data_IF_340187646873
#
_entry.id   IF_340187646873
#
_cell.length_a   1.000
_cell.length_b   1.000
_cell.length_c   1.000
_cell.angle_alpha   90.00
_cell.angle_beta   90.00
_cell.angle_gamma   90.00
#
_symmetry.space_group_name_H-M   'P 1'
#
loop_
_entity.id
_entity.type
_entity.pdbx_description
1 polymer ?
#
# COMPACT_ATOMS: atom_id res chain seq x y z
N UNK A 1 -9.53 15.56 -12.22
CA UNK A 1 -9.58 14.84 -13.37
C UNK A 1 -10.24 13.57 -12.40
N UNK A 2 -11.64 12.77 -12.29
CA UNK A 2 -11.42 12.00 -11.76
C UNK A 2 -11.12 10.90 -11.78
N UNK A 3 -10.36 9.92 -11.11
CA UNK A 3 -9.62 8.16 -11.08
C UNK A 3 -11.01 7.56 -11.55
N UNK A 4 -10.41 6.96 -12.40
CA UNK A 4 -11.23 6.08 -12.99
C UNK A 4 -10.61 4.49 -12.70
N UNK A 5 -11.81 3.88 -11.93
CA UNK A 5 -11.80 2.73 -11.26
C UNK A 5 -12.30 1.36 -11.67
N UNK A 6 -11.88 0.54 -12.13
CA UNK A 6 -12.97 -0.88 -12.33
C UNK A 6 -12.07 -2.31 -12.00
N UNK A 7 -13.60 -3.25 -11.66
CA UNK A 7 -13.43 -4.62 -11.52
C UNK A 7 -13.51 -5.52 -12.69
N UNK A 8 -13.24 -6.65 -12.30
CA UNK A 8 -13.83 -7.79 -13.26
C UNK A 8 -13.32 -9.03 -12.14
N UNK A 9 -14.36 -10.18 -12.42
CA UNK A 9 -14.00 -11.47 -12.01
C UNK A 9 -13.43 -12.30 -12.76
N UNK A 10 -12.38 -13.04 -12.19
CA UNK A 10 -11.40 -13.83 -12.59
C UNK A 10 -12.10 -15.52 -12.56
N UNK A 11 -12.84 -15.92 -13.53
CA UNK A 11 -13.67 -16.80 -13.03
C UNK A 11 -12.03 -18.41 -12.62
N UNK A 12 -11.15 -18.05 -13.08
CA UNK A 12 -10.08 -19.59 -13.23
C UNK A 12 -9.68 -19.45 -11.57
N UNK A 13 -9.25 -18.42 -11.24
CA UNK A 13 -8.69 -18.23 -9.63
C UNK A 13 -9.45 -18.01 -8.65
N UNK A 14 -11.14 -17.58 -9.62
CA UNK A 14 -12.16 -17.65 -8.52
C UNK A 14 -12.37 -15.82 -7.22
N UNK A 15 -11.35 -15.34 -7.98
CA UNK A 15 -11.34 -13.62 -7.07
C UNK A 15 -11.83 -12.87 -8.04
N UNK A 16 -12.18 -11.40 -7.69
CA UNK A 16 -12.34 -10.35 -7.79
C UNK A 16 -11.18 -9.10 -8.22
N UNK A 17 -10.66 -8.76 -9.35
CA UNK A 17 -10.08 -8.12 -9.51
C UNK A 17 -10.25 -6.86 -9.70
N UNK A 18 -9.33 -5.54 -9.05
CA UNK A 18 -9.73 -4.34 -9.06
C UNK A 18 -8.23 -3.67 -9.88
N UNK A 19 -8.42 -2.72 -10.88
CA UNK A 19 -7.32 -1.47 -11.12
C UNK A 19 -8.12 -0.35 -11.24
N UNK A 20 -7.37 0.49 -10.99
CA UNK A 20 -7.15 1.44 -10.93
C UNK A 20 -6.51 2.32 -11.71
N UNK A 21 -6.63 3.54 -12.45
CA UNK A 21 -6.06 4.53 -13.20
C UNK A 21 -5.30 5.70 -11.99
N UNK A 22 -4.38 5.87 -12.67
CA UNK A 22 -2.96 6.56 -11.00
C UNK A 22 -3.20 7.33 -11.74
N UNK A 23 -3.16 9.21 -11.93
CA UNK A 23 -2.45 10.44 -12.91
C UNK A 23 -1.39 10.89 -12.09
N UNK A 24 -0.59 11.00 -12.84
CA UNK A 24 0.77 12.24 -12.76
C UNK A 24 0.53 13.01 -11.73
N UNK A 25 0.96 13.23 -10.72
CA UNK A 25 1.95 14.70 -9.93
C UNK A 25 2.90 15.43 -10.59
N UNK A 26 3.38 15.12 -11.89
CA UNK A 26 4.10 16.31 -12.76
C UNK A 26 3.42 17.21 -13.43
N UNK A 27 4.28 18.21 -13.40
CA UNK A 27 3.62 19.40 -14.43
C UNK A 27 3.30 18.59 -15.97
N UNK A 28 2.51 19.02 -16.73
CA UNK A 28 1.90 19.17 -18.20
C UNK A 28 3.95 19.05 -19.06
N UNK A 29 4.16 20.08 -18.68
CA UNK A 29 5.39 20.38 -19.23
C UNK A 29 6.60 18.84 -19.27
N UNK A 30 6.29 18.65 -18.07
CA UNK A 30 7.34 17.47 -17.77
C UNK A 30 6.73 15.85 -18.46
N UNK A 31 5.27 16.03 -18.40
CA UNK A 31 4.51 14.31 -19.25
C UNK A 31 4.91 14.52 -20.65
N UNK A 32 4.61 16.42 -21.11
CA UNK A 32 4.96 16.43 -22.38
C UNK A 32 6.53 16.40 -23.24
N UNK A 33 7.27 16.31 -22.37
CA UNK A 33 8.65 16.12 -22.25
C UNK A 33 9.42 14.38 -22.20
N UNK A 34 8.36 13.89 -21.32
CA UNK A 34 8.91 12.38 -21.02
C UNK A 34 7.93 11.35 -22.33
N UNK A 35 6.83 12.02 -23.10
CA UNK A 35 6.09 11.49 -23.69
C UNK A 35 4.94 10.58 -23.33
N UNK A 36 4.90 10.57 -22.12
CA UNK A 36 3.68 9.58 -21.49
C UNK A 36 3.42 9.99 -20.33
N UNK A 37 1.92 10.08 -20.19
CA UNK A 37 1.23 10.36 -18.57
C UNK A 37 0.54 9.66 -18.16
N UNK A 38 0.21 8.74 -17.19
CA UNK A 38 -0.65 7.99 -16.82
C UNK A 38 -0.12 6.51 -16.36
N UNK A 39 -0.44 5.92 -15.10
CA UNK A 39 -0.18 4.41 -14.92
C UNK A 39 -1.32 3.85 -14.59
N UNK A 40 -1.29 2.39 -14.35
CA UNK A 40 -2.03 1.58 -13.81
C UNK A 40 -1.69 1.16 -12.91
N UNK A 41 -2.54 1.11 -11.87
CA UNK A 41 -2.34 0.50 -10.09
C UNK A 41 -2.09 -0.85 -10.46
N UNK A 42 -1.23 -1.50 -9.69
CA UNK A 42 -0.59 -2.88 -9.90
C UNK A 42 -2.30 -3.27 -9.39
N UNK A 43 -2.68 -4.69 -9.99
CA UNK A 43 -3.91 -5.73 -9.73
C UNK A 43 -4.35 -6.08 -8.46
N UNK A 44 -5.23 -5.68 -8.03
CA UNK A 44 -5.53 -5.92 -6.68
C UNK A 44 -6.95 -7.12 -6.73
N UNK A 45 -6.62 -8.10 -5.77
CA UNK A 45 -7.66 -9.08 -5.76
C UNK A 45 -8.52 -8.26 -4.12
N UNK A 46 -9.73 -8.09 -4.22
CA UNK A 46 -10.81 -7.24 -3.58
C UNK A 46 -11.78 -8.30 -2.91
N UNK A 47 -12.11 -8.07 -1.29
CA UNK A 47 -13.43 -8.96 -0.75
C UNK A 47 -13.87 -7.89 0.20
N UNK A 48 -15.10 -8.63 0.80
CA UNK A 48 -15.51 -7.72 1.85
C UNK A 48 -14.89 -8.18 3.05
N UNK A 49 -14.31 -7.23 3.97
CA UNK A 49 -14.03 -7.26 5.56
C UNK A 49 -14.71 -8.30 6.15
N UNK A 50 -14.53 -9.20 7.50
CA UNK A 50 -15.07 -9.77 7.88
C UNK A 50 -16.33 -9.02 8.79
N UNK A 51 -16.14 -7.93 9.16
CA UNK A 51 -16.97 -7.10 9.63
C UNK A 51 -17.91 -5.88 8.65
N UNK A 52 -17.80 -6.44 7.30
CA UNK A 52 -18.95 -6.47 6.50
C UNK A 52 -18.79 -5.06 6.09
N UNK A 53 -18.12 -3.79 7.30
CA UNK A 53 -18.36 -2.58 6.87
C UNK A 53 -16.74 -1.93 5.62
N UNK A 54 -16.66 -2.74 5.24
CA UNK A 54 -15.47 -1.86 4.24
C UNK A 54 -14.87 -3.48 3.56
N UNK A 55 -14.15 -2.60 2.05
CA UNK A 55 -13.38 -3.69 1.38
C UNK A 55 -11.88 -3.86 1.59
N UNK A 56 -11.36 -5.00 1.99
CA UNK A 56 -10.10 -5.55 1.69
C UNK A 56 -9.16 -5.60 0.21
N UNK A 57 -7.88 -5.09 -0.04
CA UNK A 57 -7.69 -4.60 -1.23
C UNK A 57 -6.23 -5.75 -0.67
N UNK A 58 -5.30 -6.39 -1.32
CA UNK A 58 -4.38 -7.22 -1.46
C UNK A 58 -3.56 -7.02 -2.82
N UNK A 59 -2.21 -6.97 -3.59
CA UNK A 59 -1.71 -7.30 -4.66
C UNK A 59 -2.07 -8.74 -5.20
N UNK A 60 -2.49 -8.99 -6.25
CA UNK A 60 -2.45 -10.51 -6.64
C UNK A 60 -1.10 -11.43 -6.28
N UNK A 61 -1.32 -12.53 -6.04
CA UNK A 61 -0.13 -13.09 -5.76
C UNK A 61 0.71 -13.54 -6.92
N UNK A 62 0.47 -13.16 -8.07
CA UNK A 62 1.72 -13.37 -8.90
C UNK A 62 2.79 -12.09 -8.68
N UNK A 63 2.51 -11.21 -8.04
CA UNK A 63 3.88 -10.19 -8.03
C UNK A 63 4.81 -10.82 -7.21
N UNK A 64 4.20 -12.34 -6.39
CA UNK A 64 5.32 -12.05 -5.62
C UNK A 64 6.67 -13.28 -6.45
N UNK A 65 6.18 -13.59 -7.73
CA UNK A 65 7.29 -14.38 -8.79
C UNK A 65 8.14 -13.13 -8.97
N UNK A 66 8.22 -12.03 -8.79
CA UNK A 66 9.18 -10.71 -9.74
C UNK A 66 9.89 -9.98 -7.97
N UNK A 67 10.10 -11.21 -6.65
CA UNK A 67 10.78 -11.03 -5.42
C UNK A 67 11.93 -11.87 -6.08
N UNK A 68 12.74 -10.63 -5.90
CA UNK A 68 14.54 -11.34 -5.71
C UNK A 68 15.52 -11.09 -4.57
N UNK A 69 16.34 -11.60 -4.28
CA UNK A 69 17.10 -10.56 -3.33
C UNK A 69 16.61 -10.47 -2.19
N UNK A 70 15.89 -11.50 -1.42
CA UNK A 70 15.20 -10.91 -0.41
C UNK A 70 16.18 -10.63 1.13
N UNK A 71 15.88 -9.29 1.66
CA UNK A 71 16.55 -9.34 3.28
C UNK A 71 15.83 -9.57 4.14
N UNK A 72 15.47 -10.18 5.12
CA UNK A 72 14.94 -10.47 5.96
C UNK A 72 15.80 -9.86 7.35
N UNK A 73 14.64 -9.07 8.64
CA UNK A 73 15.33 -7.99 9.91
C UNK A 73 14.19 -9.22 10.70
N UNK A 74 14.61 -9.13 11.89
CA UNK A 74 13.77 -9.47 12.53
C UNK A 74 14.13 -9.18 14.18
N UNK A 75 13.13 -8.63 14.61
CA UNK A 75 13.20 -8.45 16.20
C UNK A 75 14.38 -6.98 16.50
N UNK A 76 14.26 -6.52 15.41
CA UNK A 76 15.14 -4.88 15.32
C UNK A 76 14.62 -4.10 16.19
N UNK A 77 14.87 -3.39 17.16
CA UNK A 77 14.52 -2.46 18.08
C UNK A 77 14.54 -1.08 17.59
N UNK A 78 13.73 -0.43 17.42
CA UNK A 78 13.56 0.81 16.69
C UNK A 78 13.18 2.23 17.87
N UNK A 79 14.56 2.95 18.17
CA UNK A 79 14.76 3.96 19.51
C UNK A 79 14.18 5.40 18.75
N UNK A 80 13.49 5.52 19.17
CA UNK A 80 12.90 7.19 19.20
C UNK A 80 13.72 8.09 18.59
N UNK A 81 13.36 8.63 17.19
CA UNK A 81 14.28 9.30 16.81
C UNK A 81 15.13 8.66 15.65
N UNK A 82 15.33 7.12 16.15
CA UNK A 82 16.27 6.22 15.05
C UNK A 82 15.63 6.33 13.83
N UNK A 83 16.61 5.43 12.94
CA UNK A 83 16.64 5.63 11.64
C UNK A 83 17.10 4.23 11.17
N UNK A 84 16.41 2.99 10.40
CA UNK A 84 17.67 1.86 9.78
C UNK A 84 17.52 1.77 8.42
N UNK A 85 18.61 1.72 8.02
CA UNK A 85 18.78 2.05 6.57
C UNK A 85 18.92 0.00 6.16
N UNK A 86 18.37 0.02 5.14
CA UNK A 86 18.02 -1.28 4.33
C UNK A 86 18.64 -1.51 2.95
N UNK A 87 19.88 -2.24 2.96
CA UNK A 87 20.12 -2.26 1.84
C UNK A 87 19.60 -2.92 0.23
N UNK A 88 18.92 -2.34 -0.35
CA UNK A 88 18.02 -3.20 -1.69
C UNK A 88 18.02 -2.41 -2.77
N UNK A 89 17.49 -2.50 -3.98
CA UNK A 89 16.92 -1.73 -5.21
C UNK A 89 16.15 -0.72 -4.59
N UNK A 90 16.23 0.19 -3.97
CA UNK A 90 15.39 0.80 -3.69
C UNK A 90 14.02 1.51 -4.43
N UNK A 91 14.74 1.74 -5.91
CA UNK A 91 13.67 2.49 -6.79
C UNK A 91 12.92 1.24 -6.88
N UNK A 92 12.55 0.17 -6.70
CA UNK A 92 11.91 -1.06 -6.93
C UNK A 92 12.02 -2.08 -5.98
N UNK A 93 11.27 -2.09 -4.94
CA UNK A 93 11.14 -3.45 -4.46
C UNK A 93 10.03 -3.64 -3.83
N UNK A 94 9.20 -4.79 -3.30
CA UNK A 94 8.25 -5.00 -2.19
C UNK A 94 9.19 -5.14 -0.84
N UNK A 95 8.01 -3.91 0.16
CA UNK A 95 8.68 -4.38 1.14
C UNK A 95 7.44 -4.27 2.27
N UNK A 96 7.56 -5.20 3.51
CA UNK A 96 6.09 -6.23 4.63
C UNK A 96 7.00 -5.49 5.97
N UNK A 97 6.31 -5.11 6.34
CA UNK A 97 6.84 -4.93 8.18
C UNK A 97 5.86 -4.80 9.09
N UNK A 98 6.10 -5.57 10.12
CA UNK A 98 5.01 -5.53 11.16
C UNK A 98 5.21 -4.91 13.02
N UNK A 99 4.91 -4.14 12.88
CA UNK A 99 5.42 -3.24 14.38
C UNK A 99 4.25 -4.40 15.74
N UNK A 100 4.59 -4.86 16.12
CA UNK A 100 4.26 -5.36 17.75
C UNK A 100 4.77 -4.04 18.47
N UNK A 101 3.53 -3.70 19.11
CA UNK A 101 3.75 -2.78 20.17
C UNK A 101 2.87 -3.25 21.64
N UNK A 102 3.93 -3.26 22.14
CA UNK A 102 3.67 -3.50 23.78
C UNK A 102 2.26 -3.16 24.02
N UNK A 103 1.64 -3.83 25.26
CA UNK A 103 -0.12 -3.00 25.24
C UNK A 103 0.07 -1.92 26.58
N UNK A 104 1.02 -2.59 27.13
CA UNK A 104 1.03 -1.42 28.14
C UNK A 104 1.70 -0.08 27.49
N UNK A 105 2.21 0.01 26.65
CA UNK A 105 2.41 0.93 25.71
C UNK A 105 1.03 1.89 25.17
N UNK A 106 0.08 0.95 24.55
CA UNK A 106 -0.92 1.33 24.43
C UNK A 106 -1.66 2.13 25.75
N UNK A 107 -1.62 1.64 26.56
CA UNK A 107 -2.05 2.38 28.00
C UNK A 107 -1.79 3.76 28.36
N UNK A 108 -0.86 4.04 27.74
CA UNK A 108 -0.69 5.17 27.70
C UNK A 108 -0.92 6.42 26.57
N UNK A 109 -1.24 5.92 25.51
CA UNK A 109 -1.49 6.09 24.20
C UNK A 109 -2.80 7.42 24.78
N UNK A 110 -2.49 8.64 24.12
CA UNK A 110 -3.77 9.74 23.72
C UNK A 110 -4.95 9.25 23.44
N UNK A 111 -5.88 8.78 24.10
CA UNK A 111 -7.40 8.91 23.61
C UNK A 111 -7.81 9.57 22.47
N UNK A 112 -7.72 8.98 21.54
CA UNK A 112 -8.47 9.89 19.75
C UNK A 112 -9.69 10.20 20.15
N UNK A 113 -10.32 11.37 20.53
CA UNK A 113 -11.73 11.67 20.31
C UNK A 113 -12.21 11.80 19.34
N UNK A 114 -13.42 11.17 18.87
CA UNK A 114 -14.15 10.95 18.10
C UNK A 114 -15.07 12.46 17.47
N UNK A 115 -14.93 13.43 18.16
CA UNK A 115 -15.71 14.60 17.82
C UNK A 115 -14.51 15.33 16.94
N UNK A 116 -13.42 15.06 15.98
CA UNK A 116 -12.93 15.61 15.01
C UNK A 116 -13.42 15.68 13.87
N UNK A 117 -14.42 16.17 13.35
CA UNK A 117 -14.97 16.90 11.94
C UNK A 117 -14.20 17.60 11.00
N UNK A 118 -12.87 18.02 11.42
CA UNK A 118 -12.07 18.72 10.78
C UNK A 118 -10.88 17.85 10.30
N UNK A 119 -10.25 17.43 9.09
CA UNK A 119 -9.98 16.52 8.64
C UNK A 119 -8.34 17.49 8.11
N UNK A 120 -7.90 18.65 7.92
CA UNK A 120 -7.11 19.61 7.91
C UNK A 120 -5.86 19.67 8.52
#
# INVERSE_FOLDING_TARGET
MEGYSKSFFDSEKKRRIFIASVSESTSKEIDIAKGWSGLQSFPRKIWLDKGGKQLVQCPVEEIEMLRTNQVELHNVILDAGSKLEISVTAAQADVEIAFPIPIALLEQAEVLESNWTNPQ
#
